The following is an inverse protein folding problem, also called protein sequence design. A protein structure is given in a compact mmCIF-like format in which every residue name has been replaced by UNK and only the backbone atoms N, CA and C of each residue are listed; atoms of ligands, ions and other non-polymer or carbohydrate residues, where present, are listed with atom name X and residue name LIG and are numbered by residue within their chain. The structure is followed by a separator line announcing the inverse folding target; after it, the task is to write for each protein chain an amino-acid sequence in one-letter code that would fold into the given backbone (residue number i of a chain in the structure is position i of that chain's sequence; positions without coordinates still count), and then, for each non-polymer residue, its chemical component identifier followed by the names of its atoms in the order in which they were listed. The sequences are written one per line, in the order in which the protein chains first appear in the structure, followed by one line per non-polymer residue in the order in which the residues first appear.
data_IF_464764882423
#
_entry.id   IF_464764882423
#
_cell.length_a   1.000
_cell.length_b   1.000
_cell.length_c   1.000
_cell.angle_alpha   90.00
_cell.angle_beta   90.00
_cell.angle_gamma   90.00
#
_symmetry.space_group_name_H-M   'P 1'
#
loop_
_entity.id
_entity.type
_entity.pdbx_description
1 polymer ?
#
# COMPACT_ATOMS: atom_id res chain seq x y z
N UNK A 1 -13.22 25.83 22.43
CA UNK A 1 -13.70 25.59 20.83
C UNK A 1 -11.83 24.89 20.08
N UNK A 2 -12.36 23.62 19.86
CA UNK A 2 -11.10 23.36 19.00
C UNK A 2 -11.16 22.94 17.52
N UNK A 3 -10.55 24.12 16.87
CA UNK A 3 -10.50 23.68 15.54
C UNK A 3 -9.52 22.64 15.11
N UNK A 4 -9.59 21.89 14.22
CA UNK A 4 -9.09 21.01 13.05
C UNK A 4 -7.88 22.06 12.20
N UNK A 5 -6.74 21.10 12.07
CA UNK A 5 -5.86 22.21 10.69
C UNK A 5 -6.65 20.97 9.74
N UNK A 6 -6.23 21.29 8.56
CA UNK A 6 -6.51 20.16 7.16
C UNK A 6 -5.69 19.48 7.18
N UNK A 7 -6.04 18.43 6.84
CA UNK A 7 -5.20 16.90 6.58
C UNK A 7 -4.31 17.43 5.52
N UNK A 8 -2.93 17.31 4.90
CA UNK A 8 -2.71 17.16 3.40
C UNK A 8 -3.02 15.85 3.39
N UNK A 9 -3.10 15.87 2.03
CA UNK A 9 -3.61 14.34 1.66
C UNK A 9 -2.33 13.99 0.78
N UNK A 10 -2.61 12.18 1.71
CA UNK A 10 -1.73 11.36 2.30
C UNK A 10 -1.13 10.83 0.06
N UNK A 11 0.40 11.25 0.38
CA UNK A 11 1.24 10.66 -0.48
C UNK A 11 1.64 9.29 -0.81
N UNK A 12 0.72 8.65 0.17
CA UNK A 12 0.70 7.03 0.24
C UNK A 12 0.60 6.52 -1.52
N UNK A 13 1.69 5.68 -1.68
CA UNK A 13 1.87 5.02 -2.92
C UNK A 13 2.03 3.40 -2.73
N UNK A 14 1.31 2.90 -3.28
CA UNK A 14 0.86 1.08 -3.24
C UNK A 14 2.39 0.53 -4.16
N UNK A 15 3.11 1.04 -4.47
CA UNK A 15 4.85 1.00 -5.10
C UNK A 15 5.25 0.56 -4.05
N UNK A 16 5.32 1.60 -2.98
CA UNK A 16 6.49 1.98 -2.03
C UNK A 16 5.87 0.77 -0.74
N UNK A 17 5.42 0.16 -1.06
CA UNK A 17 4.48 -0.73 0.60
C UNK A 17 4.21 -2.50 -0.28
N UNK A 18 4.72 -2.59 -1.13
CA UNK A 18 4.75 -4.25 -2.04
C UNK A 18 5.37 -5.01 -0.90
N UNK A 19 4.75 -6.37 -0.34
CA UNK A 19 4.85 -7.12 0.32
C UNK A 19 4.27 -6.59 1.78
N UNK A 20 4.15 -5.31 2.17
CA UNK A 20 3.92 -4.99 3.64
C UNK A 20 2.15 -5.72 3.83
N UNK A 21 2.31 -5.98 5.30
CA UNK A 21 0.86 -6.35 5.94
C UNK A 21 0.40 -4.48 5.82
N UNK A 22 -1.21 -4.72 5.33
CA UNK A 22 -2.08 -3.27 5.25
C UNK A 22 -3.18 -4.19 5.87
N UNK A 23 -3.82 -3.72 6.85
CA UNK A 23 -5.43 -3.04 7.14
C UNK A 23 -6.51 -1.59 6.61
N UNK A 24 -7.12 -2.10 5.85
CA UNK A 24 -7.47 -1.14 5.19
C UNK A 24 -9.32 -1.01 5.64
N UNK A 25 -9.75 -0.22 6.12
CA UNK A 25 -10.88 0.71 6.38
C UNK A 25 -11.37 1.31 5.09
N UNK A 26 -12.11 0.76 4.02
CA UNK A 26 -13.07 1.48 3.32
C UNK A 26 -14.24 2.27 3.08
N UNK A 27 -14.16 3.45 2.84
CA UNK A 27 -14.76 4.34 3.42
C UNK A 27 -15.86 4.61 2.21
N UNK A 28 -15.51 4.95 0.74
CA UNK A 28 -16.86 5.22 -0.32
C UNK A 28 -15.95 5.12 -1.59
N UNK A 29 -16.63 4.64 -2.66
CA UNK A 29 -16.57 4.79 -3.93
C UNK A 29 -16.46 6.06 -4.35
N UNK A 30 -15.28 6.76 -4.92
CA UNK A 30 -15.78 8.33 -5.53
C UNK A 30 -15.60 7.88 -7.02
N UNK A 31 -16.36 7.85 -7.47
CA UNK A 31 -16.68 8.02 -9.26
C UNK A 31 -16.19 9.22 -10.03
N UNK A 32 -15.42 8.88 -11.03
CA UNK A 32 -15.59 10.18 -12.35
C UNK A 32 -14.26 11.52 -11.56
N UNK A 33 -13.75 11.05 -10.48
CA UNK A 33 -12.47 12.09 -10.33
C UNK A 33 -11.61 12.37 -11.76
N UNK A 34 -11.63 13.63 -12.18
CA UNK A 34 -10.60 14.15 -12.59
C UNK A 34 -9.21 14.16 -12.35
N UNK A 35 -8.39 13.60 -12.68
CA UNK A 35 -7.25 13.41 -12.34
C UNK A 35 -6.10 14.00 -13.46
N UNK A 36 -4.82 14.61 -13.43
CA UNK A 36 -3.88 15.11 -14.59
C UNK A 36 -3.93 13.81 -15.62
N UNK A 37 -4.19 12.57 -15.73
CA UNK A 37 -4.46 11.53 -16.44
C UNK A 37 -5.65 11.57 -16.80
N UNK A 38 -6.82 11.86 -16.66
CA UNK A 38 -7.98 11.68 -17.10
C UNK A 38 -8.84 11.42 -15.56
N UNK A 39 -10.66 11.31 -16.27
CA UNK A 39 -10.83 10.90 -15.32
C UNK A 39 -11.29 9.09 -15.10
N UNK A 40 -10.94 9.44 -13.79
CA UNK A 40 -10.87 7.46 -13.10
C UNK A 40 -11.55 7.99 -11.81
N UNK A 41 -12.22 6.28 -11.97
CA UNK A 41 -13.00 6.20 -10.73
C UNK A 41 -11.61 5.91 -9.30
N UNK A 42 -11.65 6.18 -8.23
CA UNK A 42 -10.63 6.03 -7.14
C UNK A 42 -12.22 5.57 -5.89
N UNK A 43 -11.18 4.73 -5.09
CA UNK A 43 -11.91 3.51 -3.75
C UNK A 43 -10.96 4.90 -2.71
N UNK A 44 -11.65 5.51 -1.89
CA UNK A 44 -11.13 6.30 -0.67
C UNK A 44 -10.59 5.54 0.41
N UNK A 45 -10.07 5.06 0.90
CA UNK A 45 -9.92 4.64 2.03
C UNK A 45 -8.59 4.45 3.09
N UNK A 46 -8.88 4.80 4.59
CA UNK A 46 -7.78 4.92 5.44
C UNK A 46 -7.31 3.35 5.67
N UNK A 47 -6.03 2.87 5.91
CA UNK A 47 -5.13 2.08 6.28
C UNK A 47 -3.75 2.66 7.01
N UNK A 48 -3.46 1.10 7.60
CA UNK A 48 -2.68 1.09 8.60
C UNK A 48 -1.41 0.27 8.06
N UNK A 49 -0.13 0.55 7.76
CA UNK A 49 1.08 -0.51 7.48
C UNK A 49 1.25 -0.73 8.61
N UNK A 50 0.88 -1.91 8.58
CA UNK A 50 1.43 -2.22 10.11
C UNK A 50 3.09 -2.97 10.15
N UNK A 51 3.43 -3.25 9.11
CA UNK A 51 4.89 -4.08 8.86
C UNK A 51 6.02 -2.86 8.27
N UNK A 52 5.91 -2.14 8.50
CA UNK A 52 6.39 -0.95 8.27
C UNK A 52 7.98 -0.85 8.73
N UNK A 53 9.04 -0.29 8.03
CA UNK A 53 10.31 -0.87 9.03
C UNK A 53 10.73 0.40 10.02
N UNK A 54 9.67 1.39 10.24
CA UNK A 54 10.20 2.42 11.43
C UNK A 54 8.48 2.41 12.42
N UNK A 55 8.03 1.25 12.38
CA UNK A 55 7.03 0.77 12.78
C UNK A 55 5.28 1.39 12.40
N UNK A 56 4.59 1.17 13.10
CA UNK A 56 3.07 0.74 12.37
C UNK A 56 2.80 2.05 11.94
N UNK A 57 2.52 2.65 10.48
CA UNK A 57 1.91 3.93 9.98
C UNK A 57 0.31 4.10 9.53
N UNK A 58 -0.03 4.66 10.05
CA UNK A 58 -1.40 5.54 9.57
C UNK A 58 -1.86 6.25 8.78
N UNK A 59 -2.92 6.02 7.65
CA UNK A 59 -2.54 7.17 6.92
C UNK A 59 -4.01 6.96 6.30
N UNK A 60 -4.95 8.44 6.60
CA UNK A 60 -5.80 8.83 6.05
C UNK A 60 -6.32 9.22 5.23
N UNK A 61 -7.62 8.82 4.68
CA UNK A 61 -7.75 9.31 3.26
C UNK A 61 -7.23 9.14 2.10
N UNK A 62 -6.59 7.86 2.15
CA UNK A 62 -6.06 7.31 0.77
C UNK A 62 -6.46 7.77 -0.27
N UNK A 63 -6.55 7.77 -1.51
CA UNK A 63 -7.21 7.04 -2.93
C UNK A 63 -6.54 6.14 -3.27
N UNK A 64 -6.90 5.06 -3.99
CA UNK A 64 -7.03 4.34 -4.62
C UNK A 64 -7.46 4.13 -6.19
N UNK A 65 -6.76 4.68 -7.33
CA UNK A 65 -7.22 4.53 -8.64
C UNK A 65 -7.23 3.36 -8.74
N UNK A 66 -6.50 1.99 -8.68
CA UNK A 66 -6.17 0.67 -9.07
C UNK A 66 -7.37 -0.03 -9.48
N UNK A 67 -7.93 -0.30 -10.33
CA UNK A 67 -8.65 -1.48 -10.99
C UNK A 67 -9.75 -2.49 -10.04
N UNK A 68 -7.88 -3.62 -9.63
CA UNK A 68 -8.00 -4.64 -8.68
C UNK A 68 -8.15 -4.08 -7.30
N UNK A 69 -7.69 -3.43 -7.06
CA UNK A 69 -7.86 -2.75 -5.93
C UNK A 69 -9.08 -2.52 -5.32
N UNK A 70 -9.54 -1.26 -6.44
CA UNK A 70 -11.19 -1.08 -6.12
C UNK A 70 -12.12 -2.14 -5.67
N UNK A 71 -12.02 -3.23 -7.28
CA UNK A 71 -13.08 -3.89 -7.21
C UNK A 71 -12.89 -5.33 -5.85
N UNK A 72 -11.28 -5.35 -5.31
CA UNK A 72 -11.23 -6.07 -3.97
C UNK A 72 -12.31 -5.25 -2.84
N UNK A 73 -11.75 -4.51 -2.91
CA UNK A 73 -12.60 -3.34 -1.58
C UNK A 73 -13.65 -2.78 -1.35
N UNK A 74 -14.14 -2.75 -2.93
CA UNK A 74 -15.64 -1.99 -2.90
C UNK A 74 -17.00 -3.13 -2.28
N UNK A 75 -16.44 -4.80 -2.12
CA UNK A 75 -17.49 -5.40 -1.39
C UNK A 75 -17.51 -5.14 0.37
N UNK A 76 -16.53 -4.62 0.93
CA UNK A 76 -16.27 -4.49 2.39
C UNK A 76 -16.47 -2.51 2.26
N UNK A 77 -17.08 -1.62 1.98
CA UNK A 77 -17.33 -0.59 2.27
C UNK A 77 -18.38 -0.26 3.43
N UNK A 78 -17.98 0.59 4.45
CA UNK A 78 -18.57 0.52 5.36
C UNK A 78 -18.89 -0.89 6.05
N UNK A 79 -17.84 -1.79 6.04
CA UNK A 79 -17.88 -2.95 6.95
C UNK A 79 -16.55 -3.36 7.15
N UNK A 80 -16.63 -4.42 8.03
CA UNK A 80 -15.54 -4.81 8.89
C UNK A 80 -14.05 -4.42 8.40
N UNK A 81 -13.02 -4.14 8.70
CA UNK A 81 -11.64 -3.75 8.06
C UNK A 81 -11.19 -5.31 7.23
N UNK A 82 -10.85 -4.53 6.33
CA UNK A 82 -9.74 -5.58 4.97
C UNK A 82 -8.58 -5.90 5.34
N UNK A 83 -8.17 -6.61 5.83
CA UNK A 83 -6.41 -7.30 6.51
C UNK A 83 -6.07 -8.02 5.26
N UNK A 84 -5.28 -7.11 4.25
CA UNK A 84 -4.23 -8.10 2.87
C UNK A 84 -3.03 -7.30 3.30
N UNK A 85 -1.90 -8.61 2.21
CA UNK A 85 -0.42 -8.26 1.82
C UNK A 85 -0.65 -7.21 0.81
N UNK A 86 0.10 -6.35 0.98
CA UNK A 86 -0.21 -5.99 -1.34
C UNK A 86 1.04 -6.75 -1.87
N UNK A 87 0.68 -7.04 -2.82
CA UNK A 87 1.17 -8.04 -3.61
C UNK A 87 1.01 -7.10 -5.19
N UNK A 88 1.96 -7.70 -6.00
CA UNK A 88 2.04 -7.80 -7.67
C UNK A 88 1.26 -8.41 -8.18
N UNK A 89 0.59 -8.23 -9.36
CA UNK A 89 -0.25 -9.23 -10.06
C UNK A 89 1.26 -9.67 -11.12
N UNK A 90 0.52 -10.49 -12.35
CA UNK A 90 1.54 -11.13 -13.45
C UNK A 90 1.64 -9.58 -13.79
N UNK A 91 2.72 -9.44 -14.40
CA UNK A 91 3.40 -8.49 -15.54
C UNK A 91 2.97 -8.87 -16.71
N UNK A 92 2.43 -8.00 -17.50
CA UNK A 92 2.46 -8.03 -18.90
C UNK A 92 3.32 -8.11 -19.93
N UNK A 93 3.98 -8.28 -20.89
CA UNK A 93 5.33 -8.04 -21.64
C UNK A 93 5.06 -6.24 -21.98
N UNK A 94 6.29 -5.84 -21.64
CA UNK A 94 5.92 -4.15 -21.61
C UNK A 94 4.83 -3.33 -20.79
N UNK A 95 4.21 -4.29 -19.65
CA UNK A 95 3.67 -3.44 -18.70
C UNK A 95 3.48 -3.80 -17.57
N UNK A 96 3.52 -2.50 -16.41
CA UNK A 96 3.92 -2.65 -14.89
C UNK A 96 2.85 -3.73 -14.63
N UNK A 97 3.04 -4.93 -13.58
CA UNK A 97 2.55 -5.62 -12.59
C UNK A 97 1.59 -4.18 -12.07
N UNK A 98 0.17 -4.58 -12.54
CA UNK A 98 -1.21 -4.69 -10.94
C UNK A 98 -0.86 -4.33 -10.04
N UNK A 99 -0.92 -3.72 -9.00
CA UNK A 99 -1.05 -4.11 -7.69
C UNK A 99 -2.23 -4.59 -7.06
N UNK A 100 -2.11 -5.83 -6.81
CA UNK A 100 -3.33 -6.63 -6.07
C UNK A 100 -3.24 -6.69 -4.22
N UNK A 101 -4.58 -7.04 -4.10
CA UNK A 101 -4.55 -7.49 -2.32
C UNK A 101 -4.14 -9.17 -2.20
N UNK A 102 -3.40 -9.93 -1.48
CA UNK A 102 -3.00 -10.91 -1.42
C UNK A 102 -3.77 -11.42 0.35
N UNK A 103 -4.57 -12.67 0.74
CA UNK A 103 -4.82 -13.36 1.22
C UNK A 103 -4.01 -12.72 2.64
N UNK A 104 -3.94 -12.70 4.05
CA UNK A 104 -3.38 -12.86 5.12
C UNK A 104 -3.15 -14.23 5.63
N UNK A 105 -1.83 -14.31 6.08
CA UNK A 105 -1.83 -15.67 6.96
C UNK A 105 -2.26 -15.34 8.32
N UNK A 106 -2.58 -16.55 9.12
CA UNK A 106 -3.45 -16.67 10.65
C UNK A 106 -1.74 -16.18 11.20
N UNK A 107 -0.85 -15.61 11.35
CA UNK A 107 0.78 -14.85 11.52
C UNK A 107 0.41 -13.12 11.36
N UNK A 108 0.08 -13.23 10.21
CA UNK A 108 -0.77 -11.49 10.04
C UNK A 108 -1.76 -11.29 10.89
N UNK A 109 -2.80 -12.11 11.12
CA UNK A 109 -3.89 -11.77 11.47
C UNK A 109 -3.85 -12.21 13.40
N UNK A 110 -2.95 -12.59 14.18
CA UNK A 110 -2.31 -12.22 14.83
C UNK A 110 -1.54 -11.01 15.58
N UNK A 111 -0.94 -10.68 14.41
CA UNK A 111 -0.35 -9.19 14.60
C UNK A 111 -0.99 -8.07 14.40
N UNK A 112 -1.99 -8.12 13.59
CA UNK A 112 -2.92 -7.18 13.23
C UNK A 112 -3.68 -7.36 14.68
N UNK A 113 -4.64 -8.30 14.87
CA UNK A 113 -4.75 -8.94 16.30
C UNK A 113 -4.57 -7.36 17.32
N UNK A 114 -3.10 -7.98 18.01
CA UNK A 114 -2.18 -7.16 18.93
C UNK A 114 -1.90 -6.04 18.11
N UNK A 115 -1.90 -5.26 17.21
CA UNK A 115 -1.98 -3.90 16.98
C UNK A 115 -3.38 -3.42 17.45
N UNK A 116 -4.49 -3.95 17.11
CA UNK A 116 -5.58 -3.28 17.37
C UNK A 116 -6.41 -2.70 18.76
N UNK A 117 -5.92 -4.15 19.44
CA UNK A 117 -5.32 -4.43 21.03
C UNK A 117 -4.89 -3.01 21.51
N UNK A 118 -3.94 -2.57 21.12
CA UNK A 118 -2.55 -2.09 21.59
C UNK A 118 -3.37 -0.28 20.97
N UNK A 119 -3.96 -0.38 20.04
CA UNK A 119 -4.58 1.53 20.10
C UNK A 119 -6.07 1.45 20.14
N UNK A 120 -6.28 0.47 21.13
CA UNK A 120 -7.91 0.34 21.89
C UNK A 120 -8.99 0.65 20.49
N UNK A 121 -8.79 -0.15 19.19
CA UNK A 121 -9.48 -0.28 17.77
C UNK A 121 -9.51 0.17 16.77
N UNK A 122 -10.44 0.84 16.47
CA UNK A 122 -10.22 1.67 15.20
C UNK A 122 -9.07 3.10 15.42
N UNK A 123 -8.05 2.93 14.78
CA UNK A 123 -7.26 4.13 14.91
C UNK A 123 -7.72 5.36 14.20
N UNK A 124 -8.61 4.95 13.24
CA UNK A 124 -9.42 6.09 12.90
C UNK A 124 -10.73 6.34 12.92
N UNK A 125 -11.27 5.77 14.14
CA UNK A 125 -12.35 6.24 15.11
C UNK A 125 -12.31 7.46 15.76
N UNK A 126 -13.17 8.18 15.66
CA UNK A 126 -13.34 8.96 16.36
C UNK A 126 -13.61 9.09 17.69
N UNK A 127 -13.29 7.63 18.31
CA UNK A 127 -13.01 7.54 20.04
C UNK A 127 -12.07 6.93 20.83
N UNK A 128 -11.23 7.86 20.76
CA UNK A 128 -10.10 8.13 22.47
C UNK A 128 -9.36 9.10 22.21
N UNK A 129 -9.70 10.26 22.87
CA UNK A 129 -9.70 11.44 23.66
C UNK A 129 -9.07 11.26 24.68
N UNK A 130 -8.97 9.99 25.19
CA UNK A 130 -8.99 9.72 26.76
C UNK A 130 -8.34 7.97 27.18
N UNK A 131 -7.26 7.93 26.31
CA UNK A 131 -6.19 6.61 26.97
C UNK A 131 -4.68 6.65 26.43
N UNK A 132 -4.03 7.87 26.47
CA UNK A 132 -2.75 7.29 26.65
C UNK A 132 -2.39 7.93 27.76
N UNK A 133 -1.23 6.85 28.41
CA UNK A 133 -0.63 7.30 29.52
C UNK A 133 -0.36 8.89 29.52
N UNK A 134 -1.12 9.72 30.84
CA UNK A 134 -0.19 10.56 31.45
C UNK A 134 1.56 9.34 31.51
N UNK A 135 1.98 9.80 31.37
CA UNK A 135 3.49 9.84 31.67
C UNK A 135 3.40 10.93 32.75
N UNK A 136 3.53 10.66 34.08
CA UNK A 136 4.18 11.70 34.82
C UNK A 136 6.08 11.78 34.67
N UNK A 137 5.71 12.60 33.46
CA UNK A 137 6.67 13.67 33.60
C UNK A 137 6.63 14.65 34.84
N UNK A 138 7.76 14.23 35.67
CA UNK A 138 8.14 15.18 36.99
C UNK A 138 8.06 16.29 36.54
N UNK A 139 7.19 17.07 37.49
CA UNK A 139 6.23 18.94 37.36
C UNK A 139 7.74 19.40 37.26
N UNK A 140 7.84 19.96 36.32
CA UNK A 140 8.54 21.27 36.71
C UNK A 140 7.75 22.27 36.69
N UNK A 141 7.79 22.94 37.92
CA UNK A 141 7.11 23.83 38.82
C UNK A 141 7.14 24.63 37.70
N UNK A 142 6.24 25.17 37.57
CA UNK A 142 5.54 26.78 36.91
C UNK A 142 6.24 27.74 37.86
N UNK A 143 7.52 28.53 37.86
CA UNK A 143 7.82 29.68 38.76
C UNK A 143 6.89 30.82 37.53
N UNK A 144 5.87 31.09 38.76
CA UNK A 144 5.85 32.70 38.03
C UNK A 144 6.85 33.84 37.39
N UNK A 145 6.65 34.63 36.89
CA UNK A 145 7.51 35.15 36.28
C UNK A 145 7.42 36.46 37.18
N UNK A 146 8.86 36.82 37.70
CA UNK A 146 8.74 37.99 38.05
C UNK A 146 8.77 39.06 37.15
N UNK A 147 7.82 40.07 37.33
CA UNK A 147 7.88 41.92 36.67
C UNK A 147 9.19 42.38 36.59
N UNK A 148 9.20 42.97 35.48
CA UNK A 148 10.33 43.80 35.19
C UNK A 148 11.14 44.82 35.74
N UNK A 149 12.18 45.12 36.07
CA UNK A 149 12.78 46.89 36.34
C UNK A 149 13.84 46.88 35.11
N UNK A 150 14.23 48.40 34.99
CA UNK A 150 14.22 49.00 33.51
C UNK A 150 15.83 49.39 33.93
N UNK A 151 16.38 49.52 32.58
CA UNK A 151 17.81 50.28 31.87
C UNK A 151 18.93 50.97 33.11
N UNK A 152 19.78 50.98 32.77
CA UNK A 152 20.76 51.86 31.41
C UNK A 152 22.07 51.41 31.02
N UNK A 153 22.15 51.96 29.63
CA UNK A 153 23.31 52.16 28.64
C UNK A 153 24.82 51.64 29.17
N UNK A 154 25.09 51.19 28.28
CA UNK A 154 26.84 51.71 27.72
C UNK A 154 26.77 51.51 26.69
N UNK A 155 27.43 51.89 25.65
CA UNK A 155 28.41 51.89 24.25
C UNK A 155 28.93 50.52 23.44
N UNK A 156 29.76 50.86 22.45
CA UNK A 156 29.98 51.63 21.43
C UNK A 156 29.55 50.14 20.05
N UNK A 157 29.90 51.17 18.88
CA UNK A 157 29.58 50.46 17.47
C UNK A 157 30.83 49.69 17.04
N UNK A 158 30.26 48.27 16.11
CA UNK A 158 31.04 47.87 15.22
C UNK A 158 30.22 48.10 14.07
N UNK A 159 31.74 48.17 13.13
CA UNK A 159 30.73 48.37 11.12
C UNK A 159 30.62 47.40 10.77
N UNK A 160 29.49 47.95 9.33
CA UNK A 160 29.06 46.88 8.66
C UNK A 160 30.67 46.72 7.29
N UNK A 161 30.09 44.65 7.22
CA UNK A 161 30.90 44.21 6.15
C UNK A 161 30.16 43.32 5.59
N UNK A 162 30.40 42.77 4.35
CA UNK A 162 29.40 42.66 2.86
C UNK A 162 28.81 41.20 2.81
N UNK A 163 27.82 41.55 1.96
CA UNK A 163 26.85 40.46 1.28
C UNK A 163 27.77 39.51 0.75
N UNK A 164 27.10 38.18 0.36
CA UNK A 164 27.28 36.96 -0.39
C UNK A 164 28.28 36.95 -1.60
N UNK A 165 28.41 35.69 -1.59
CA UNK A 165 27.86 35.20 -3.32
C UNK A 165 26.83 33.60 -3.23
N UNK A 166 26.66 33.31 -3.82
CA UNK A 166 25.97 32.40 -3.78
C UNK A 166 26.48 31.06 -4.17
N UNK A 167 25.97 29.98 -3.75
CA UNK A 167 26.69 28.47 -4.10
C UNK A 167 25.50 28.34 -5.29
N UNK A 168 26.44 28.34 -6.51
CA UNK A 168 25.78 27.38 -7.56
C UNK A 168 25.57 25.90 -7.19
N UNK A 169 24.70 25.42 -7.40
CA UNK A 169 23.58 24.11 -7.46
C UNK A 169 24.46 23.79 -8.95
N UNK A 170 25.60 22.62 -9.16
CA UNK A 170 25.95 21.69 -10.47
C UNK A 170 24.48 21.39 -10.99
N UNK A 171 24.43 21.25 -12.30
CA UNK A 171 23.83 20.87 -13.02
C UNK A 171 24.55 19.31 -12.99
N UNK A 172 23.21 18.44 -13.27
CA UNK A 172 24.06 17.43 -13.61
C UNK A 172 23.38 16.72 -15.02
N UNK A 173 24.35 16.62 -15.79
CA UNK A 173 25.05 15.99 -17.20
C UNK A 173 23.79 15.24 -17.64
N UNK A 174 23.49 15.40 -18.85
CA UNK A 174 22.70 14.81 -19.65
C UNK A 174 23.59 13.18 -20.28
N UNK A 175 22.73 12.54 -19.41
CA UNK A 175 22.87 10.83 -19.60
C UNK A 175 22.39 10.01 -20.80
N UNK A 176 24.10 9.74 -21.72
CA UNK A 176 23.80 9.44 -22.93
C UNK A 176 22.79 8.08 -23.54
N UNK A 177 21.64 8.26 -24.17
CA UNK A 177 21.03 6.63 -24.64
C UNK A 177 22.05 6.22 -24.72
N UNK A 178 21.84 4.57 -24.52
CA UNK A 178 22.40 4.04 -25.14
C UNK A 178 21.27 2.81 -26.65
N UNK A 179 22.37 2.93 -27.47
CA UNK A 179 21.56 2.36 -28.61
C UNK A 179 20.96 1.24 -28.76
N UNK A 180 19.74 1.48 -29.48
CA UNK A 180 18.89 -0.35 -29.62
C UNK A 180 19.72 -1.15 -30.21
N UNK A 181 19.17 -2.40 -29.60
CA UNK A 181 19.86 -3.26 -29.74
C UNK A 181 19.04 -4.23 -30.30
N UNK A 182 19.05 -4.43 -31.80
CA UNK A 182 18.18 -5.62 -32.88
C UNK A 182 17.49 -6.61 -32.19
N UNK A 183 15.89 -6.78 -31.96
CA UNK A 183 15.28 -7.95 -31.89
C UNK A 183 15.63 -8.93 -31.91
N UNK A 184 15.40 -10.28 -30.94
CA UNK A 184 15.66 -11.88 -31.52
C UNK A 184 14.17 -11.66 -32.09
N UNK A 185 14.25 -12.66 -33.20
CA UNK A 185 12.97 -13.78 -33.73
C UNK A 185 12.63 -14.54 -33.14
N UNK A 186 11.30 -14.13 -32.89
CA UNK A 186 10.55 -15.53 -32.05
C UNK A 186 10.81 -16.53 -32.28
N UNK A 187 11.95 -17.77 -31.18
CA UNK A 187 11.75 -19.10 -32.12
C UNK A 187 10.32 -19.65 -31.58
N UNK A 188 9.75 -20.85 -32.58
CA UNK A 188 8.39 -21.00 -32.78
C UNK A 188 8.46 -21.95 -31.33
N UNK A 189 7.31 -21.31 -30.49
CA UNK A 189 6.77 -22.37 -29.62
C UNK A 189 6.22 -23.94 -29.52
N UNK A 190 7.04 -24.74 -29.44
CA UNK A 190 6.74 -26.45 -29.87
C UNK A 190 5.10 -26.19 -29.30
N UNK A 191 4.16 -26.66 -30.06
CA UNK A 191 2.77 -26.93 -29.50
C UNK A 191 2.76 -28.23 -28.15
N UNK A 192 2.23 -28.00 -27.07
CA UNK A 192 2.20 -28.41 -25.76
C UNK A 192 0.89 -29.85 -26.64
N UNK A 193 1.29 -30.92 -26.74
CA UNK A 193 0.52 -32.30 -26.93
C UNK A 193 -0.41 -32.35 -26.19
N UNK A 194 -1.88 -32.11 -26.73
CA UNK A 194 -2.84 -32.67 -25.59
C UNK A 194 -3.51 -34.12 -25.90
N UNK A 195 -3.94 -34.43 -24.75
CA UNK A 195 -4.34 -36.07 -25.02
C UNK A 195 -5.69 -35.74 -24.81
N UNK A 196 -6.02 -36.44 -25.97
CA UNK A 196 -7.25 -37.26 -26.30
C UNK A 196 -8.37 -38.10 -25.53
N UNK A 197 -9.41 -37.95 -24.60
CA UNK A 197 -10.15 -39.18 -23.39
C UNK A 197 -10.91 -39.76 -24.01
N UNK A 198 -11.05 -41.37 -23.66
CA UNK A 198 -12.02 -41.92 -24.60
C UNK A 198 -13.53 -41.41 -24.79
N UNK A 199 -13.99 -39.68 -24.32
CA UNK A 199 -15.19 -39.28 -24.41
C UNK A 199 -15.20 -38.13 -24.83
N UNK A 200 -14.06 -37.68 -25.92
CA UNK A 200 -13.36 -36.72 -26.74
C UNK A 200 -12.78 -35.64 -26.36
N UNK A 201 -12.95 -35.58 -25.05
CA UNK A 201 -12.13 -34.15 -24.02
C UNK A 201 -10.47 -34.29 -24.43
N UNK A 202 -10.30 -33.22 -25.05
CA UNK A 202 -8.86 -33.15 -24.47
C UNK A 202 -8.48 -32.59 -23.72
N UNK A 203 -7.47 -33.16 -23.01
CA UNK A 203 -6.42 -32.79 -21.49
C UNK A 203 -4.82 -32.59 -21.68
N UNK A 204 -4.26 -31.18 -21.08
CA UNK A 204 -3.23 -31.75 -20.50
C UNK A 204 -2.62 -32.99 -19.46
N UNK A 205 -1.09 -33.46 -20.21
CA UNK A 205 -0.98 -34.67 -19.30
C UNK A 205 -0.53 -34.55 -18.16
N UNK A 206 -0.56 -33.32 -17.55
CA UNK A 206 -0.76 -33.47 -15.74
C UNK A 206 -2.01 -33.86 -15.97
N UNK A 207 -3.07 -33.63 -15.74
CA UNK A 207 -4.49 -33.59 -15.56
C UNK A 207 -4.75 -35.19 -15.76
N UNK A 208 -4.38 -35.93 -17.45
CA UNK A 208 -4.27 -37.19 -17.09
C UNK A 208 -3.62 -38.45 -16.10
N UNK A 209 -2.31 -37.18 -15.53
CA UNK A 209 -1.54 -37.88 -14.37
C UNK A 209 -2.25 -38.48 -13.27
N UNK A 210 -2.72 -37.26 -13.07
CA UNK A 210 -3.50 -36.35 -12.08
C UNK A 210 -5.07 -37.33 -11.23
N UNK A 211 -5.47 -38.24 -12.48
CA UNK A 211 -6.93 -39.28 -12.52
C UNK A 211 -6.32 -40.55 -12.42
N UNK A 212 -5.10 -40.68 -12.77
CA UNK A 212 -4.78 -42.32 -12.72
C UNK A 212 -4.32 -42.55 -11.22
N UNK A 213 -3.73 -41.80 -10.22
CA UNK A 213 -3.80 -42.00 -8.71
C UNK A 213 -4.84 -41.72 -8.08
N UNK A 214 -6.20 -41.05 -8.64
CA UNK A 214 -6.88 -41.10 -7.96
C UNK A 214 -8.09 -42.57 -7.91
N UNK A 215 -6.98 -43.71 -8.10
CA UNK A 215 -7.84 -44.97 -8.01
C UNK A 215 -9.50 -45.25 -8.59
N UNK A 216 -9.96 -44.49 -9.47
CA UNK A 216 -11.38 -44.96 -9.20
C UNK A 216 -11.82 -45.92 -10.61
N UNK A 217 -11.89 -47.35 -10.16
CA UNK A 217 -11.92 -48.52 -10.85
C UNK A 217 -13.20 -48.32 -12.10
N UNK A 218 -12.54 -48.57 -12.84
CA UNK A 218 -13.70 -48.62 -14.27
C UNK A 218 -14.40 -49.93 -14.26
N UNK A 219 -16.16 -49.04 -14.26
CA UNK A 219 -16.99 -50.15 -13.95
C UNK A 219 -16.89 -50.70 -15.25
N UNK A 220 -17.02 -52.17 -15.32
CA UNK A 220 -17.05 -53.02 -16.92
C UNK A 220 -18.00 -52.74 -17.52
N UNK A 221 -17.96 -52.39 -18.74
CA UNK A 221 -19.13 -52.13 -19.72
C UNK A 221 -19.82 -52.99 -20.21
N UNK A 222 -21.20 -52.11 -20.31
CA UNK A 222 -22.17 -53.08 -20.63
C UNK A 222 -22.11 -54.05 -22.13
N UNK A 223 -22.97 -55.12 -22.75
CA UNK A 223 -22.79 -55.42 -23.84
C UNK A 223 -23.80 -54.71 -24.83
N UNK A 224 -23.00 -54.74 -25.90
CA UNK A 224 -23.30 -53.98 -27.04
C UNK A 224 -24.59 -55.06 -27.58
N UNK A 225 -25.60 -54.76 -27.95
CA UNK A 225 -27.17 -55.07 -28.82
C UNK A 225 -26.88 -54.42 -29.58
#
# INVERSE_FOLDING_TARGET
MQFSQPSAGSDWRAKDYVGHLILFYVRELRKGIVTQFGASDAIQVDLVVLTHPEGPKAEENVLLFQKPLIGSLSANIGKDPVLARLGQGTAKPGQSAPYILQPFNEQDAAYAAQYLQSVGGNPFGTTNFGAAAQQPAPQAQHVPLPQAAPAPVAAAPVAPAPVAPAVAYPQPAPQAVPAAVPAPVPAAVPAVGTVTLPNGQQVTPEVAAAMAQLGMAVPPAPPAA
#
